data_IF_315786637804
#
_entry.id   IF_315786637804
#
_cell.length_a   1.000
_cell.length_b   1.000
_cell.length_c   1.000
_cell.angle_alpha   90.00
_cell.angle_beta   90.00
_cell.angle_gamma   90.00
#
_symmetry.space_group_name_H-M   'P 1'
#
loop_
_entity.id
_entity.type
_entity.pdbx_description
1 polymer ?
#
# COMPACT_ATOMS: atom_id res chain seq x y z
N UNK A 1 -0.29 -7.22 8.82
CA UNK A 1 1.51 -6.16 8.97
C UNK A 1 1.06 -4.87 7.75
N UNK A 2 1.53 -3.68 8.67
CA UNK A 2 1.68 -2.17 8.08
C UNK A 2 2.77 -1.73 7.79
N UNK A 3 3.33 -1.16 6.50
CA UNK A 3 4.43 -0.37 6.31
C UNK A 3 4.44 0.73 6.28
N UNK A 4 4.90 2.12 6.79
CA UNK A 4 4.64 3.50 6.52
C UNK A 4 4.99 3.54 5.43
N UNK A 5 4.77 4.61 4.07
CA UNK A 5 5.61 5.31 3.49
C UNK A 5 5.30 6.92 3.27
N UNK A 6 6.09 7.34 2.83
CA UNK A 6 5.94 9.06 2.47
C UNK A 6 4.83 9.26 1.10
N UNK A 7 4.74 7.89 0.35
CA UNK A 7 3.64 8.58 -0.85
C UNK A 7 3.82 7.29 -1.14
N UNK A 8 2.11 6.54 -1.59
CA UNK A 8 1.81 5.21 -1.66
C UNK A 8 1.40 4.93 -2.63
N UNK A 9 1.21 5.83 -3.94
CA UNK A 9 1.34 5.69 -5.44
C UNK A 9 2.78 5.63 -5.94
N UNK A 10 3.96 6.11 -5.31
CA UNK A 10 5.19 5.56 -5.51
C UNK A 10 5.55 4.13 -5.24
N UNK A 11 5.47 3.74 -3.83
CA UNK A 11 4.98 2.01 -3.65
C UNK A 11 4.40 1.47 -4.49
N UNK A 12 3.20 1.79 -4.67
CA UNK A 12 2.68 0.72 -5.88
C UNK A 12 3.22 0.56 -7.07
N UNK A 13 3.63 1.89 -7.64
CA UNK A 13 4.32 1.53 -8.64
C UNK A 13 5.76 0.89 -8.54
N UNK A 14 6.74 0.65 -7.66
CA UNK A 14 7.95 0.07 -6.95
C UNK A 14 7.46 -1.16 -7.11
N UNK A 15 5.92 -1.81 -6.47
CA UNK A 15 5.71 -2.95 -6.36
C UNK A 15 5.56 -3.51 -7.73
N UNK A 16 4.60 -2.86 -8.59
CA UNK A 16 3.83 -3.07 -10.06
C UNK A 16 5.47 -3.26 -11.15
N UNK A 17 6.67 -2.48 -10.49
CA UNK A 17 7.47 -3.03 -11.53
C UNK A 17 8.06 -3.76 -11.12
N UNK A 18 7.53 -4.83 -10.32
CA UNK A 18 7.87 -6.33 -9.91
C UNK A 18 7.07 -7.24 -9.88
N UNK A 19 6.01 -6.79 -10.97
CA UNK A 19 5.04 -7.45 -10.93
C UNK A 19 3.89 -8.28 -9.90
N UNK A 20 3.85 -7.25 -8.76
CA UNK A 20 3.44 -7.56 -7.85
C UNK A 20 1.85 -6.30 -7.31
N UNK A 21 0.74 -6.69 -7.72
CA UNK A 21 -0.50 -5.95 -7.69
C UNK A 21 -0.68 -5.36 -6.49
N UNK A 22 -1.34 -4.17 -6.54
CA UNK A 22 -1.95 -3.57 -5.26
C UNK A 22 -3.29 -3.97 -5.20
N UNK A 23 -4.50 -3.39 -4.15
CA UNK A 23 -5.64 -3.37 -4.51
C UNK A 23 -5.53 -1.61 -4.68
N UNK A 24 -6.89 -1.04 -4.89
CA UNK A 24 -7.17 -0.04 -5.67
C UNK A 24 -6.70 0.90 -3.95
N UNK A 25 -6.04 2.29 -4.24
CA UNK A 25 -5.65 2.97 -3.02
C UNK A 25 -7.14 3.68 -2.89
N UNK A 26 -7.11 3.71 -1.39
CA UNK A 26 -7.89 4.42 -0.25
C UNK A 26 -7.69 5.29 0.56
N UNK A 27 -8.37 6.36 0.91
CA UNK A 27 -8.36 7.04 2.08
C UNK A 27 -8.72 6.91 2.70
N UNK A 28 -8.22 6.66 4.63
CA UNK A 28 -9.17 6.66 5.69
C UNK A 28 -9.59 7.73 6.08
N UNK A 29 -10.82 7.47 6.37
CA UNK A 29 -12.24 8.23 6.40
C UNK A 29 -11.33 8.88 7.99
N UNK A 30 -11.18 8.66 9.30
CA UNK A 30 -10.73 9.03 10.19
C UNK A 30 -9.24 10.41 10.42
N UNK A 31 -7.90 10.05 9.30
CA UNK A 31 -7.01 10.68 9.70
C UNK A 31 -7.32 11.35 8.04
N UNK A 32 -7.85 11.02 6.92
CA UNK A 32 -7.31 11.18 5.62
C UNK A 32 -5.76 10.43 4.53
N UNK A 33 -5.24 9.69 5.55
CA UNK A 33 -4.24 9.29 5.05
C UNK A 33 -4.56 8.32 3.66
N UNK A 34 -3.37 7.85 2.99
CA UNK A 34 -3.61 7.30 1.98
C UNK A 34 -3.09 5.59 2.31
N UNK A 35 -3.94 4.98 1.74
CA UNK A 35 -3.32 3.05 2.05
C UNK A 35 -3.72 2.20 1.09
N UNK A 36 -3.27 0.90 1.09
CA UNK A 36 -3.26 -0.22 0.26
C UNK A 36 -3.07 -1.26 0.63
N UNK A 37 -3.55 -2.10 0.29
CA UNK A 37 -3.35 -3.30 0.33
C UNK A 37 -2.35 -4.55 -0.94
N UNK A 38 -1.21 -5.02 -0.69
CA UNK A 38 -1.16 -6.37 -1.23
C UNK A 38 -0.94 -7.41 -1.06
N UNK A 39 -0.46 -8.60 -1.57
CA UNK A 39 -0.32 -9.88 -0.40
C UNK A 39 1.02 -10.19 -1.02
N UNK A 40 1.72 -11.25 -0.19
CA UNK A 40 3.23 -11.81 -0.17
C UNK A 40 3.28 -12.75 -0.84
N UNK A 41 3.85 -13.78 -1.37
CA UNK A 41 3.65 -14.46 -2.52
C UNK A 41 3.03 -16.14 -1.40
N UNK A 42 2.97 -16.03 0.11
CA UNK A 42 2.23 -16.28 1.02
C UNK A 42 0.56 -16.66 0.97
N UNK A 43 0.74 -15.84 0.30
CA UNK A 43 -0.68 -15.18 0.66
C UNK A 43 -1.38 -13.83 1.58
N UNK A 44 -0.16 -13.45 2.32
CA UNK A 44 -0.45 -12.35 3.51
C UNK A 44 -1.22 -11.99 3.40
N UNK A 45 -2.19 -10.41 3.58
CA UNK A 45 -2.29 -9.44 3.81
C UNK A 45 -0.95 -8.38 4.13
N UNK A 46 -0.72 -7.68 3.59
CA UNK A 46 0.21 -6.43 4.05
C UNK A 46 -0.17 -5.35 3.47
N UNK A 47 -0.20 -4.35 4.08
CA UNK A 47 -0.54 -2.58 3.84
C UNK A 47 0.26 -1.67 3.74
N UNK A 48 0.43 -0.78 2.61
CA UNK A 48 0.97 1.02 2.52
C UNK A 48 -0.03 1.43 3.32
N UNK A 49 1.01 2.38 4.15
CA UNK A 49 -0.01 3.60 5.04
C UNK A 49 0.86 4.54 4.87
N UNK A 50 0.28 5.97 4.15
CA UNK A 50 1.11 7.39 3.95
C UNK A 50 1.37 7.87 5.28
N UNK A 51 2.34 8.23 5.71
CA UNK A 51 2.64 9.05 6.46
C UNK A 51 3.33 10.45 5.95
N UNK A 52 2.93 11.73 6.88
CA UNK A 52 3.99 13.11 6.37
C UNK A 52 5.12 12.93 6.59
#
# INVERSE_FOLDING_TARGET
>A
MAFRVKNVEQAVAFLASFATECEPIRVDELTGKRFTFFRDPDGLPLEFYEID
#
